data_IF_389189573257
#
_entry.id   IF_389189573257
#
_cell.length_a   1.000
_cell.length_b   1.000
_cell.length_c   1.000
_cell.angle_alpha   90.00
_cell.angle_beta   90.00
_cell.angle_gamma   90.00
#
_symmetry.space_group_name_H-M   'P 1'
#
loop_
_entity.id
_entity.type
_entity.pdbx_description
1 polymer ?
#
# COMPACT_ATOMS: atom_id res chain seq x y z
N UNK A 1 -12.04 10.92 6.13
CA UNK A 1 -11.41 9.34 5.15
C UNK A 1 -11.34 9.10 4.21
N UNK A 2 -9.91 8.49 4.00
CA UNK A 2 -9.28 8.62 2.45
C UNK A 2 -9.52 6.94 2.60
N UNK A 3 -9.74 6.63 0.81
CA UNK A 3 -9.35 5.33 0.19
C UNK A 3 -8.06 5.20 0.43
N UNK A 4 -7.60 4.07 0.80
CA UNK A 4 -6.14 3.36 0.02
C UNK A 4 -6.04 2.21 -0.53
N UNK A 5 -5.30 1.63 -1.29
CA UNK A 5 -5.44 0.22 -1.97
C UNK A 5 -4.00 0.04 -2.01
N UNK A 6 -3.71 -1.49 -1.33
CA UNK A 6 -2.49 -2.23 -1.03
C UNK A 6 -2.59 -3.50 -1.71
N UNK A 7 -1.27 -3.74 -2.33
CA UNK A 7 -1.11 -5.36 -3.15
C UNK A 7 -0.98 -6.07 -1.87
N UNK A 8 -1.49 -7.03 -1.75
CA UNK A 8 -0.73 -7.91 -0.71
C UNK A 8 -0.48 -9.55 -1.33
N UNK A 9 0.23 -10.00 -0.72
CA UNK A 9 0.86 -11.55 -1.44
C UNK A 9 0.16 -12.65 -0.51
N UNK A 10 -0.01 -13.96 -1.00
CA UNK A 10 -0.61 -14.50 -0.38
C UNK A 10 0.86 -15.57 0.43
N UNK A 11 0.39 -16.38 1.62
CA UNK A 11 1.45 -16.95 2.21
C UNK A 11 1.50 -18.79 1.39
N UNK A 12 2.42 -19.26 1.92
CA UNK A 12 2.40 -20.66 1.73
C UNK A 12 1.02 -21.12 2.09
N UNK A 13 0.25 -21.00 2.41
CA UNK A 13 -1.34 -21.32 3.08
C UNK A 13 -2.34 -20.78 2.24
N UNK A 14 -2.22 -19.72 1.64
CA UNK A 14 -3.03 -18.87 0.51
C UNK A 14 -3.52 -17.49 1.13
N UNK A 15 -3.05 -17.26 2.12
CA UNK A 15 -3.66 -16.03 3.18
C UNK A 15 -2.35 -15.10 2.61
N UNK A 16 -3.70 -14.05 2.75
CA UNK A 16 -3.24 -12.84 1.71
C UNK A 16 -2.94 -11.54 3.40
N UNK A 17 -1.98 -12.06 4.22
CA UNK A 17 -1.79 -11.04 5.50
C UNK A 17 -0.65 -10.52 5.21
N UNK A 18 0.35 -10.44 3.93
CA UNK A 18 1.52 -9.56 3.86
C UNK A 18 1.27 -8.89 3.03
N UNK A 19 1.66 -6.97 3.26
CA UNK A 19 1.20 -6.37 2.01
C UNK A 19 3.04 -6.42 1.30
N UNK A 20 2.64 -6.34 -0.24
CA UNK A 20 4.20 -5.69 -0.69
C UNK A 20 4.29 -4.11 -0.68
N UNK A 21 5.67 -4.48 -0.26
CA UNK A 21 5.73 -2.78 -0.19
C UNK A 21 6.39 -1.74 -0.92
N UNK A 22 6.78 -2.89 -2.04
CA UNK A 22 7.59 -2.32 -2.73
C UNK A 22 6.75 -2.53 -4.76
N UNK A 23 6.75 -1.64 -5.38
CA UNK A 23 7.37 -0.16 -5.30
C UNK A 23 7.04 0.76 -3.93
N UNK A 24 6.21 0.95 -3.43
CA UNK A 24 5.13 1.36 -2.29
C UNK A 24 4.51 0.27 -1.47
N UNK A 25 4.25 0.43 -0.25
CA UNK A 25 2.99 0.29 0.59
C UNK A 25 1.55 0.69 0.01
N UNK A 26 1.36 0.89 -0.31
CA UNK A 26 -0.40 1.74 -0.79
C UNK A 26 -0.19 2.82 -1.76
N UNK A 27 -2.12 2.74 -2.35
CA UNK A 27 -1.75 3.51 -3.60
C UNK A 27 -2.99 4.05 -3.29
N UNK A 28 -3.72 5.21 -4.22
CA UNK A 28 -4.79 6.28 -3.83
C UNK A 28 -5.82 5.94 -4.87
N UNK A 29 -5.59 5.59 -5.68
CA UNK A 29 -6.42 4.81 -6.83
C UNK A 29 -6.41 3.21 -6.68
N UNK A 30 -7.69 2.48 -7.36
CA UNK A 30 -7.94 0.82 -7.79
C UNK A 30 -6.84 1.06 -9.06
N UNK A 31 -6.43 1.35 -9.85
CA UNK A 31 -5.99 1.54 -11.30
C UNK A 31 -4.62 1.71 -11.27
N UNK A 32 -3.72 2.39 -10.32
CA UNK A 32 -3.12 2.94 -9.75
C UNK A 32 -2.40 1.57 -9.12
N UNK A 33 -3.20 0.67 -8.53
CA UNK A 33 -2.26 -0.71 -7.60
C UNK A 33 -2.56 -1.60 -8.48
N UNK A 34 -3.39 -1.60 -9.45
CA UNK A 34 -3.20 -2.63 -10.59
C UNK A 34 -2.51 -2.35 -11.80
N UNK A 35 -2.06 -1.74 -12.08
CA UNK A 35 -1.17 -1.25 -12.57
C UNK A 35 0.58 -1.33 -11.99
N UNK A 36 0.08 -1.49 -10.66
CA UNK A 36 1.61 -1.55 -10.05
C UNK A 36 1.80 -2.84 -9.84
N UNK A 37 0.44 -3.97 -9.76
CA UNK A 37 0.25 -5.30 -9.48
C UNK A 37 0.98 -5.82 -10.90
N UNK A 38 0.51 -5.42 -12.20
CA UNK A 38 0.45 -5.74 -13.23
C UNK A 38 2.33 -5.64 -13.74
N UNK A 39 2.70 -4.49 -12.94
CA UNK A 39 4.42 -4.40 -13.36
C UNK A 39 4.99 -5.56 -12.72
N UNK A 40 4.36 -6.10 -11.40
CA UNK A 40 5.07 -6.78 -10.35
C UNK A 40 5.22 -7.85 -11.00
N UNK A 41 4.23 -8.38 -11.73
CA UNK A 41 3.78 -9.68 -12.22
C UNK A 41 5.35 -9.98 -13.13
N UNK A 42 4.96 -8.49 -14.20
CA UNK A 42 6.15 -8.53 -15.65
C UNK A 42 7.45 -8.73 -14.81
N UNK A 43 7.67 -8.38 -13.87
CA UNK A 43 9.38 -7.68 -13.11
C UNK A 43 9.65 -9.20 -12.22
N UNK A 44 9.05 -9.69 -11.52
CA UNK A 44 9.79 -10.48 -10.48
C UNK A 44 8.63 -11.75 -10.54
N UNK A 45 9.79 -12.87 -11.30
CA UNK A 45 9.05 -14.07 -11.17
C UNK A 45 8.27 -15.24 -10.39
N UNK A 46 8.75 -14.65 -9.00
CA UNK A 46 7.68 -14.93 -7.91
C UNK A 46 6.28 -14.31 -7.15
N UNK A 47 5.64 -12.97 -8.49
CA UNK A 47 4.82 -12.44 -8.21
C UNK A 47 3.93 -12.72 -9.11
N UNK A 48 2.52 -13.35 -9.22
CA UNK A 48 1.73 -13.74 -10.06
C UNK A 48 0.19 -13.09 -9.93
N UNK A 49 -0.89 -13.16 -10.86
CA UNK A 49 -1.84 -12.76 -10.60
C UNK A 49 -2.66 -13.75 -9.58
N UNK A 50 -2.47 -15.13 -9.04
CA UNK A 50 -3.21 -15.68 -8.36
C UNK A 50 -2.80 -15.87 -6.68
N UNK A 51 -1.29 -15.20 -6.57
CA UNK A 51 -0.36 -15.27 -5.32
C UNK A 51 -0.58 -13.80 -4.90
N UNK A 52 -1.99 -12.86 -5.71
CA UNK A 52 -1.44 -11.28 -5.26
C UNK A 52 -2.72 -11.28 -5.57
N UNK A 53 -3.55 -9.88 -4.10
CA UNK A 53 -4.75 -9.09 -4.26
C UNK A 53 -4.57 -8.23 -4.32
N UNK A 54 -5.42 -6.63 -4.60
CA UNK A 54 -5.42 -5.67 -3.90
C UNK A 54 -6.91 -5.47 -3.07
N UNK A 55 -6.30 -5.15 -1.84
CA UNK A 55 -7.33 -4.88 -0.52
C UNK A 55 -7.69 -3.57 -0.62
N UNK A 56 -8.92 -2.75 -0.27
CA UNK A 56 -9.09 -1.50 -0.18
C UNK A 56 -9.22 -1.00 1.62
N UNK A 57 -8.68 -0.12 1.99
CA UNK A 57 -8.84 0.37 3.37
C UNK A 57 -9.38 1.84 3.37
N UNK A 58 -10.80 2.06 4.44
CA UNK A 58 -10.76 3.43 4.71
C UNK A 58 -9.83 4.14 6.04
N UNK A 59 -9.09 4.91 5.35
CA UNK A 59 -8.23 5.45 6.83
C UNK A 59 -8.26 6.96 7.28
N UNK A 60 -8.65 7.41 8.22
CA UNK A 60 -8.53 8.45 9.28
C UNK A 60 -7.96 8.84 8.72
N UNK A 61 -7.39 10.46 8.56
CA UNK A 61 -6.44 11.13 7.86
C UNK A 61 -6.32 11.82 9.55
N UNK A 62 -5.25 11.86 10.35
CA UNK A 62 -5.79 12.52 11.99
C UNK A 62 -4.69 13.72 11.13
N UNK A 63 -5.24 15.09 11.46
CA UNK A 63 -4.43 16.35 10.66
C UNK A 63 -3.65 16.79 11.56
N UNK A 64 -2.91 16.03 12.55
CA UNK A 64 -2.20 16.47 13.43
C UNK A 64 -1.23 16.39 13.97
N UNK A 65 -0.40 17.81 14.25
CA UNK A 65 1.09 17.66 14.04
C UNK A 65 2.32 18.33 13.10
N UNK A 66 1.87 19.47 12.61
CA UNK A 66 3.02 19.90 12.46
C UNK A 66 2.86 21.51 12.14
N UNK A 67 2.09 21.82 13.67
CA UNK A 67 2.04 23.54 14.11
C UNK A 67 2.84 23.93 15.06
N UNK A 68 3.86 23.60 15.72
CA UNK A 68 4.44 24.35 16.42
C UNK A 68 5.42 23.72 16.88
N UNK A 69 6.60 24.62 16.02
CA UNK A 69 8.62 24.36 16.28
C UNK A 69 8.79 25.55 15.50
N UNK A 70 7.91 26.90 16.15
CA UNK A 70 8.46 28.21 16.27
C UNK A 70 8.57 28.58 17.82
N UNK A 71 8.96 28.34 18.59
CA UNK A 71 9.26 29.11 19.90
C UNK A 71 10.43 28.19 20.74
N UNK A 72 11.51 28.82 20.30
CA UNK A 72 12.82 28.76 21.64
C UNK A 72 13.92 28.80 21.05
N UNK A 73 14.66 29.53 20.99
CA UNK A 73 15.54 29.47 21.78
C UNK A 73 16.56 31.19 21.25
N UNK A 74 16.22 31.76 22.11
CA UNK A 74 17.05 32.96 22.45
C UNK A 74 18.66 32.90 22.45
#
# INVERSE_FOLDING_TARGET
MKKIYAIFMADELGNFERVLVVPKPYYLTEEEAERARQELIRTEPIVTMENTIIKKFLVEVNKEQNSKNSNQLN
#
